data_IF_529974383342
#
_entry.id   IF_529974383342
#
_cell.length_a   1.000
_cell.length_b   1.000
_cell.length_c   1.000
_cell.angle_alpha   90.00
_cell.angle_beta   90.00
_cell.angle_gamma   90.00
#
_symmetry.space_group_name_H-M   'P 1'
#
loop_
_entity.id
_entity.type
_entity.pdbx_description
1 polymer ?
#
# COMPACT_ATOMS: atom_id res chain seq x y z
N UNK A 1 -2.87 -0.50 -21.93
CA UNK A 1 -3.57 0.07 -20.46
C UNK A 1 -2.43 -0.39 -19.47
N UNK A 2 -2.09 0.57 -18.54
CA UNK A 2 -1.94 0.26 -17.46
C UNK A 2 -2.62 -0.79 -16.70
N UNK A 3 -1.92 -1.96 -15.85
CA UNK A 3 -3.11 -2.87 -14.88
C UNK A 3 -3.24 -2.02 -13.92
N UNK A 4 -4.06 -2.35 -12.93
CA UNK A 4 -4.35 -1.98 -11.58
C UNK A 4 -3.25 -2.60 -11.01
N UNK A 5 -2.85 -3.39 -11.11
CA UNK A 5 -1.57 -3.95 -10.36
C UNK A 5 -0.25 -2.72 -10.77
N UNK A 6 -0.16 -2.04 -11.56
CA UNK A 6 0.88 -1.76 -12.03
C UNK A 6 1.35 -0.09 -11.59
N UNK A 7 -0.06 0.67 -11.16
CA UNK A 7 -0.27 1.66 -10.54
C UNK A 7 -0.14 1.30 -8.74
N UNK A 8 -0.88 0.44 -8.31
CA UNK A 8 0.08 0.30 -6.75
C UNK A 8 1.54 0.07 -7.21
N UNK A 9 1.58 -1.04 -8.07
CA UNK A 9 3.42 -0.97 -7.41
C UNK A 9 3.85 0.03 -7.64
N UNK A 10 3.65 1.17 -8.47
CA UNK A 10 4.21 2.59 -8.70
C UNK A 10 4.30 3.02 -7.43
N UNK A 11 2.81 2.87 -6.40
CA UNK A 11 2.47 3.31 -4.43
C UNK A 11 3.67 2.66 -4.44
N UNK A 12 3.63 1.58 -3.99
CA UNK A 12 4.16 0.88 -3.34
C UNK A 12 5.98 1.20 -3.21
N UNK A 13 6.60 1.16 -4.46
CA UNK A 13 7.70 1.46 -4.99
C UNK A 13 8.05 2.94 -4.13
N UNK A 14 7.58 3.64 -4.48
CA UNK A 14 7.51 5.00 -3.94
C UNK A 14 7.46 5.50 -2.52
N UNK A 15 6.65 4.47 -1.92
CA UNK A 15 6.87 4.80 0.01
C UNK A 15 8.05 4.05 0.31
N UNK A 16 8.15 3.09 -0.37
CA UNK A 16 9.87 1.98 -0.05
C UNK A 16 10.97 3.04 -0.65
N UNK A 17 10.80 3.65 -1.59
CA UNK A 17 12.16 4.77 -1.67
C UNK A 17 12.34 5.84 -1.23
N UNK A 18 10.84 6.18 -0.98
CA UNK A 18 10.78 7.54 -0.01
C UNK A 18 10.18 7.64 1.19
N UNK A 19 10.76 6.47 2.32
CA UNK A 19 10.58 6.43 3.84
C UNK A 19 10.51 7.81 4.50
N UNK A 20 10.97 8.89 4.16
CA UNK A 20 11.26 9.79 4.47
C UNK A 20 10.28 10.98 4.49
N UNK A 21 9.93 10.81 3.43
CA UNK A 21 8.16 11.49 2.55
C UNK A 21 6.72 11.01 3.33
N UNK A 22 7.01 9.82 3.85
CA UNK A 22 5.65 9.19 4.24
C UNK A 22 5.82 8.85 5.58
N UNK A 23 3.89 8.50 6.41
CA UNK A 23 4.55 8.60 7.66
C UNK A 23 3.75 7.35 7.73
N UNK A 24 4.62 6.06 8.66
CA UNK A 24 3.94 4.83 8.97
C UNK A 24 3.53 4.75 9.97
N UNK A 25 2.24 4.87 10.08
CA UNK A 25 0.86 4.70 11.42
C UNK A 25 0.94 3.29 12.09
N UNK A 26 1.79 3.31 13.34
CA UNK A 26 2.30 2.34 13.80
C UNK A 26 0.67 1.34 14.51
N UNK A 27 0.41 0.10 13.76
CA UNK A 27 -0.55 -0.68 14.33
C UNK A 27 0.03 -1.70 15.64
N UNK A 28 0.06 -1.88 16.56
CA UNK A 28 0.43 -2.84 17.28
C UNK A 28 0.13 -4.51 17.34
N UNK A 29 0.64 -5.59 16.78
CA UNK A 29 0.09 -6.52 16.97
C UNK A 29 -0.71 -6.49 15.78
N UNK A 30 -0.66 -6.25 14.25
CA UNK A 30 -1.27 -6.16 13.25
C UNK A 30 -0.35 -7.06 12.28
N UNK A 31 -1.27 -7.81 11.32
CA UNK A 31 -0.51 -7.67 10.35
C UNK A 31 -0.97 -7.40 8.63
N UNK A 32 -0.36 -5.85 9.75
CA UNK A 32 -1.18 -4.82 8.81
C UNK A 32 0.02 -3.41 8.49
N UNK A 33 0.05 -2.86 7.23
CA UNK A 33 1.18 -1.67 7.43
C UNK A 33 -0.07 -0.36 6.76
N UNK A 34 -0.04 0.44 7.95
CA UNK A 34 -0.64 1.49 6.77
C UNK A 34 0.33 2.98 7.22
N UNK A 35 0.31 3.28 5.90
CA UNK A 35 1.26 4.69 5.11
C UNK A 35 0.35 5.97 5.04
N UNK A 36 0.54 7.09 5.17
CA UNK A 36 0.17 8.30 5.19
C UNK A 36 1.38 8.38 3.72
N UNK A 37 0.65 8.92 2.95
CA UNK A 37 1.36 9.53 1.38
C UNK A 37 0.74 10.48 1.44
N UNK A 38 1.95 12.40 1.30
CA UNK A 38 1.22 13.16 1.20
C UNK A 38 0.73 13.32 -0.44
N UNK A 39 -0.58 13.71 -0.35
CA UNK A 39 -1.50 14.14 -2.19
C UNK A 39 -0.83 14.86 -3.30
N UNK A 40 0.20 15.05 -2.67
CA UNK A 40 1.37 15.81 -3.69
C UNK A 40 2.50 14.82 -4.58
N UNK A 41 2.11 13.31 -4.26
CA UNK A 41 2.58 12.78 -5.03
C UNK A 41 1.96 12.05 -6.06
N UNK A 42 2.70 12.04 -7.32
CA UNK A 42 2.32 11.93 -8.45
C UNK A 42 1.90 10.61 -8.84
N UNK A 43 0.34 10.24 -8.58
CA UNK A 43 -0.01 8.65 -9.08
C UNK A 43 -1.14 9.14 -10.29
N UNK A 44 -0.18 7.92 -11.31
CA UNK A 44 -1.29 7.95 -12.19
C UNK A 44 -2.78 7.32 -11.95
N UNK A 45 -3.90 8.10 -12.91
CA UNK A 45 -5.90 7.29 -12.39
C UNK A 45 -6.09 7.61 -10.94
N UNK A 46 -5.75 8.86 -10.37
CA UNK A 46 -5.66 8.70 -8.81
C UNK A 46 -6.95 8.77 -8.36
N UNK A 47 -8.20 9.50 -9.34
CA UNK A 47 -9.29 8.42 -8.96
C UNK A 47 -9.82 7.15 -9.01
N UNK A 48 -9.02 6.25 -9.46
CA UNK A 48 -9.13 5.40 -9.76
C UNK A 48 -9.18 4.19 -8.19
N UNK A 49 -7.61 4.95 -7.51
CA UNK A 49 -6.59 4.33 -6.47
C UNK A 49 -7.09 4.95 -5.14
N UNK A 50 -7.28 6.21 -5.60
CA UNK A 50 -7.16 7.13 -4.73
C UNK A 50 -8.77 7.97 -4.82
N UNK A 51 -9.67 7.42 -4.55
CA UNK A 51 -11.26 8.35 -4.37
C UNK A 51 -11.33 9.04 -3.72
N UNK A 52 -11.98 10.14 -3.49
CA UNK A 52 -12.20 11.08 -2.68
C UNK A 52 -13.66 10.13 -1.85
N UNK A 53 -13.63 10.24 0.10
CA UNK A 53 -14.67 9.48 0.41
C UNK A 53 -15.05 8.49 0.45
N UNK A 54 -14.23 7.38 -0.24
CA UNK A 54 -14.37 6.26 0.15
C UNK A 54 -13.36 5.18 0.06
N UNK A 55 -13.22 3.51 -0.04
CA UNK A 55 -12.09 3.37 0.25
C UNK A 55 -12.29 2.70 -0.83
N UNK A 56 -11.21 1.89 -1.42
CA UNK A 56 -11.06 0.99 -2.47
C UNK A 56 -10.41 -0.52 -2.09
N UNK A 57 -10.80 -1.17 -2.44
CA UNK A 57 -9.75 -3.01 -1.89
C UNK A 57 -9.00 -3.83 -2.86
N UNK A 58 -8.29 -4.01 -3.14
CA UNK A 58 -7.72 -4.68 -4.26
C UNK A 58 -6.75 -6.07 -3.23
N UNK A 59 -7.47 -6.93 -3.70
CA UNK A 59 -6.61 -8.71 -3.89
C UNK A 59 -5.61 -8.54 -5.04
N UNK A 60 -4.55 -8.41 -4.10
CA UNK A 60 -3.05 -8.85 -5.43
C UNK A 60 -3.16 -10.25 -6.06
N UNK A 61 -3.11 -10.07 -7.30
CA UNK A 61 -2.83 -11.60 -7.93
C UNK A 61 -1.50 -12.54 -7.46
N UNK A 62 -1.42 -13.96 -7.91
CA UNK A 62 -0.43 -14.45 -7.29
C UNK A 62 0.73 -14.45 -7.80
N UNK A 63 0.41 -13.56 -9.84
CA UNK A 63 1.58 -13.29 -10.44
C UNK A 63 2.05 -11.79 -9.96
N UNK A 64 1.19 -11.18 -9.26
CA UNK A 64 1.84 -9.60 -8.69
C UNK A 64 3.21 -10.31 -7.37
N UNK A 65 2.73 -11.08 -6.35
CA UNK A 65 3.08 -11.37 -5.32
C UNK A 65 4.02 -12.09 -5.97
N UNK A 66 4.27 -12.92 -6.97
CA UNK A 66 5.66 -13.67 -7.41
C UNK A 66 6.04 -12.62 -8.33
N UNK A 67 6.21 -11.45 -8.66
CA UNK A 67 6.98 -10.63 -9.46
C UNK A 67 7.63 -9.30 -8.46
N UNK A 68 6.71 -9.13 -7.24
CA UNK A 68 7.43 -7.89 -6.24
C UNK A 68 7.63 -8.93 -4.94
N UNK A 69 7.89 -10.15 -4.49
CA UNK A 69 7.70 -10.48 -3.10
C UNK A 69 9.39 -9.68 -2.26
N UNK A 70 9.57 -9.47 -3.23
CA UNK A 70 11.18 -8.88 -2.40
C UNK A 70 10.20 -7.15 -1.19
N UNK A 71 9.30 -6.56 -2.56
CA UNK A 71 9.06 -5.26 -2.29
C UNK A 71 8.32 -5.47 -0.98
N UNK A 72 7.26 -6.72 -0.94
CA UNK A 72 6.28 -6.75 -0.50
C UNK A 72 6.53 -7.75 1.01
N UNK A 73 7.96 -8.19 0.90
CA UNK A 73 8.77 -8.64 2.53
C UNK A 73 9.17 -7.78 2.92
N UNK A 74 9.71 -6.51 2.24
CA UNK A 74 10.17 -5.47 3.02
C UNK A 74 8.85 -4.31 3.74
N UNK A 75 7.72 -4.46 3.46
CA UNK A 75 6.08 -4.31 3.94
C UNK A 75 6.32 -5.56 5.29
N UNK A 76 6.10 -6.56 4.67
CA UNK A 76 5.90 -7.43 5.89
C UNK A 76 6.76 -7.69 6.84
N UNK A 77 7.83 -7.61 7.25
CA UNK A 77 8.73 -7.13 8.27
C UNK A 77 8.40 -6.22 8.99
N UNK A 78 7.81 -4.92 8.33
CA UNK A 78 7.42 -3.78 9.32
C UNK A 78 5.97 -4.00 10.04
N UNK A 79 5.27 -5.09 9.75
CA UNK A 79 4.42 -5.75 10.21
C UNK A 79 4.53 -5.60 12.04
N UNK A 80 5.72 -6.33 12.23
CA UNK A 80 6.00 -6.67 13.31
C UNK A 80 5.21 -8.31 13.49
N UNK A 81 5.00 -8.53 12.72
CA UNK A 81 3.43 -10.08 13.03
C UNK A 81 4.65 -11.09 13.60
N UNK A 82 4.25 -11.86 14.23
CA UNK A 82 4.42 -13.54 14.79
C UNK A 82 4.86 -14.20 13.53
N UNK A 83 4.00 -14.39 12.58
CA UNK A 83 3.95 -14.90 11.39
C UNK A 83 5.37 -15.09 10.59
N UNK A 84 5.20 -15.72 9.78
CA UNK A 84 6.85 -16.15 9.20
C UNK A 84 6.24 -16.11 7.79
N UNK A 85 5.41 -15.95 7.44
CA UNK A 85 4.54 -15.70 6.03
C UNK A 85 3.36 -15.36 5.72
N UNK A 86 3.27 -15.19 4.32
CA UNK A 86 1.68 -14.60 3.76
C UNK A 86 1.67 -15.23 2.57
N UNK A 87 0.27 -15.55 2.17
CA UNK A 87 -0.51 -16.47 0.98
C UNK A 87 -1.16 -14.94 0.23
N UNK A 88 -1.63 -14.23 0.93
CA UNK A 88 -2.58 -13.08 0.34
C UNK A 88 -1.91 -11.94 0.62
N UNK A 89 -2.33 -10.75 -0.58
CA UNK A 89 -2.08 -9.34 -0.03
C UNK A 89 -2.90 -8.54 -0.14
N UNK A 90 -3.92 -7.80 0.29
CA UNK A 90 -5.04 -7.02 0.24
C UNK A 90 -3.97 -5.69 0.83
N UNK A 91 -4.85 -4.94 -0.79
CA UNK A 91 -3.97 -2.98 -0.58
C UNK A 91 -5.61 -2.51 -0.63
N UNK A 92 -5.70 -1.42 0.65
CA UNK A 92 -7.09 -0.79 0.89
C UNK A 92 -6.47 0.47 0.16
N UNK A 93 -6.77 1.36 -0.30
CA UNK A 93 -6.25 2.88 -0.26
C UNK A 93 -7.61 3.88 -0.57
N UNK A 94 -7.24 4.90 -0.27
CA UNK A 94 -7.85 6.01 -0.71
C UNK A 94 -7.75 7.72 -0.03
N UNK A 95 -8.51 8.70 -0.35
CA UNK A 95 -8.06 10.00 -0.55
C UNK A 95 -8.25 10.57 0.86
N UNK A 96 -8.08 11.25 1.61
CA UNK A 96 -7.93 11.53 2.98
C UNK A 96 -7.84 13.25 2.67
N UNK A 97 -8.74 13.87 1.90
CA UNK A 97 -8.74 15.16 1.43
C UNK A 97 -8.58 16.02 2.39
N UNK A 98 -9.24 16.00 3.70
CA UNK A 98 -8.85 17.00 4.91
C UNK A 98 -7.62 17.06 5.80
N UNK A 99 -6.96 15.71 5.31
CA UNK A 99 -5.35 15.25 5.67
C UNK A 99 -4.16 15.44 4.71
N UNK A 100 -4.85 16.05 3.47
CA UNK A 100 -4.05 16.77 2.09
C UNK A 100 -3.14 14.94 2.28
N UNK A 101 -3.90 13.77 2.08
CA UNK A 101 -2.95 12.70 2.21
C UNK A 101 -3.85 11.30 1.63
N UNK A 102 -3.16 10.37 0.66
CA UNK A 102 -3.44 8.87 0.36
C UNK A 102 -3.28 8.54 1.21
N UNK A 103 -3.95 7.40 1.84
CA UNK A 103 -4.04 6.65 2.83
C UNK A 103 -3.48 4.95 2.11
N UNK A 104 -2.69 4.39 2.02
CA UNK A 104 -2.34 3.26 1.46
C UNK A 104 -2.11 2.07 2.79
N UNK A 105 -2.79 0.63 2.95
CA UNK A 105 -2.77 0.01 3.76
C UNK A 105 -2.74 -1.76 3.09
N UNK A 106 -1.55 -2.08 3.60
CA UNK A 106 -1.16 -3.32 3.17
C UNK A 106 -1.43 -4.69 4.67
N UNK A 107 -2.29 -5.24 3.65
CA UNK A 107 -2.78 -6.34 4.92
C UNK A 107 -2.48 -7.69 4.16
N UNK A 108 -1.52 -8.52 5.52
CA UNK A 108 -0.74 -9.66 4.96
C UNK A 108 -1.61 -10.90 5.56
N UNK A 109 -1.83 -11.89 5.00
CA UNK A 109 -2.71 -13.12 5.44
C UNK A 109 -1.93 -14.10 5.10
#
# INVERSE_FOLDING_TARGET
MASNSDSIYNVLTYIHRHIQRVSFIQQRNSNLVTVSVPDTVPVANVDLYFPTGHLVVNRMSDDFLAMHGDLLNDFFERTHSSKTDYRNVWITTGHVADQHAYLVEISFE
#
